data_IF_509284740247
#
_entry.id   IF_509284740247
#
_cell.length_a   1.000
_cell.length_b   1.000
_cell.length_c   1.000
_cell.angle_alpha   90.00
_cell.angle_beta   90.00
_cell.angle_gamma   90.00
#
_symmetry.space_group_name_H-M   'P 1'
#
loop_
_entity.id
_entity.type
_entity.pdbx_description
1 polymer ?
#
# COMPACT_ATOMS: atom_id res chain seq x y z
N UNK A 1 -19.37 -17.04 7.09
CA UNK A 1 -18.54 -17.80 6.32
C UNK A 1 -17.33 -16.55 6.18
N UNK A 2 -16.28 -16.82 6.80
CA UNK A 2 -15.06 -15.63 6.87
C UNK A 2 -14.46 -15.47 6.24
N UNK A 3 -13.89 -14.63 5.28
CA UNK A 3 -13.41 -14.09 4.43
C UNK A 3 -12.15 -13.93 5.00
N UNK A 4 -10.86 -14.66 4.79
CA UNK A 4 -9.59 -14.76 5.14
C UNK A 4 -9.62 -15.62 6.09
N UNK A 5 -9.89 -16.61 6.45
CA UNK A 5 -9.84 -17.71 7.59
C UNK A 5 -8.79 -18.27 7.87
N UNK A 6 -7.68 -18.21 6.70
CA UNK A 6 -5.99 -18.32 7.33
C UNK A 6 -5.40 -17.17 8.25
N UNK A 7 -5.92 -15.91 7.79
CA UNK A 7 -5.83 -14.87 9.00
C UNK A 7 -6.04 -15.35 9.45
N UNK A 8 -6.93 -15.27 10.17
CA UNK A 8 -8.40 -15.13 11.24
C UNK A 8 -7.92 -16.76 12.28
N UNK A 9 -7.55 -17.92 11.66
CA UNK A 9 -6.80 -18.96 12.15
C UNK A 9 -5.52 -18.60 12.54
N UNK A 10 -4.63 -17.92 12.29
CA UNK A 10 -3.30 -17.58 12.50
C UNK A 10 -3.67 -16.35 13.81
N UNK A 11 -4.16 -15.61 13.95
CA UNK A 11 -4.66 -15.04 14.90
C UNK A 11 -5.25 -15.79 15.91
N UNK A 12 -6.59 -16.50 15.88
CA UNK A 12 -7.20 -17.87 17.06
C UNK A 12 -5.90 -18.48 17.55
N UNK A 13 -4.66 -18.85 16.88
CA UNK A 13 -3.78 -19.53 17.46
C UNK A 13 -2.75 -18.95 18.43
N UNK A 14 -2.06 -17.64 17.89
CA UNK A 14 -1.17 -16.91 18.07
C UNK A 14 -1.82 -16.59 19.78
N UNK A 15 -3.40 -15.95 20.01
CA UNK A 15 -3.76 -15.67 21.10
C UNK A 15 -4.86 -16.38 21.98
N UNK A 16 -4.46 -18.32 21.31
CA UNK A 16 -5.10 -18.69 22.14
C UNK A 16 -4.58 -18.41 23.63
N UNK A 17 -5.79 -18.98 24.86
CA UNK A 17 -5.43 -19.40 25.80
C UNK A 17 -4.43 -20.14 26.28
N UNK A 18 -3.56 -19.85 27.46
CA UNK A 18 -3.18 -21.20 27.93
C UNK A 18 -1.56 -21.49 26.99
N UNK A 19 -1.12 -21.06 25.93
CA UNK A 19 -0.93 -21.42 25.10
C UNK A 19 0.64 -20.26 24.18
N UNK A 20 1.00 -20.62 23.60
CA UNK A 20 2.43 -19.65 23.19
C UNK A 20 2.60 -20.28 21.86
N UNK A 21 1.87 -20.37 20.98
CA UNK A 21 1.77 -20.69 19.38
C UNK A 21 2.58 -19.97 18.88
N UNK A 22 3.56 -20.26 17.70
CA UNK A 22 4.49 -19.39 17.06
C UNK A 22 4.51 -19.91 15.74
N UNK A 23 4.09 -18.97 14.59
CA UNK A 23 4.02 -18.76 13.34
C UNK A 23 5.49 -18.92 13.02
N UNK A 24 5.79 -19.82 12.20
CA UNK A 24 6.74 -19.62 11.78
C UNK A 24 6.67 -19.98 9.82
N UNK A 25 7.75 -19.06 9.04
CA UNK A 25 8.21 -19.19 7.60
C UNK A 25 8.69 -20.45 7.36
N UNK A 26 8.31 -21.49 6.75
CA UNK A 26 9.26 -22.78 5.71
C UNK A 26 9.51 -22.61 4.69
N UNK A 27 10.26 -22.30 4.20
CA UNK A 27 10.78 -21.74 3.27
C UNK A 27 10.75 -22.90 1.61
N UNK A 28 11.00 -24.10 2.21
CA UNK A 28 10.69 -25.60 1.69
C UNK A 28 9.32 -25.70 1.65
N UNK A 29 8.65 -25.34 2.10
CA UNK A 29 6.67 -25.41 1.86
C UNK A 29 6.67 -24.80 0.61
N UNK A 30 6.17 -25.10 -0.72
CA UNK A 30 5.66 -25.08 -1.56
C UNK A 30 4.33 -25.13 -2.13
N UNK A 31 3.42 -24.37 -3.15
CA UNK A 31 2.36 -24.88 -3.10
C UNK A 31 2.39 -23.90 -4.82
N UNK A 32 1.46 -24.80 -5.28
CA UNK A 32 1.09 -24.20 -6.58
C UNK A 32 0.01 -24.12 -6.69
N UNK A 33 -0.73 -23.07 -7.29
CA UNK A 33 -1.73 -22.43 -7.64
C UNK A 33 -2.68 -21.79 -9.11
N UNK A 34 -3.27 -21.75 -9.58
CA UNK A 34 -3.97 -20.94 -10.63
C UNK A 34 -3.92 -19.46 -10.94
N UNK A 35 -3.26 -18.48 -11.97
CA UNK A 35 -3.80 -17.62 -11.71
C UNK A 35 -4.71 -17.01 -12.13
N UNK A 36 -5.91 -15.84 -12.03
CA UNK A 36 -6.38 -16.00 -13.04
C UNK A 36 -5.99 -14.99 -14.19
N UNK A 37 -6.82 -15.89 -15.57
CA UNK A 37 -6.50 -15.28 -16.80
C UNK A 37 -7.26 -13.99 -17.20
N UNK A 38 -8.16 -13.91 -16.54
CA UNK A 38 -9.12 -12.44 -16.92
C UNK A 38 -9.02 -11.74 -15.65
N UNK A 39 -9.25 -10.20 -16.35
CA UNK A 39 -9.46 -8.79 -15.21
C UNK A 39 -10.19 -9.32 -14.22
N UNK A 40 -11.60 -9.25 -15.04
CA UNK A 40 -12.58 -10.34 -13.98
C UNK A 40 -12.70 -10.55 -12.63
N UNK A 41 -11.87 -11.67 -13.00
CA UNK A 41 -11.41 -12.72 -12.17
C UNK A 41 -10.33 -12.16 -11.23
N UNK A 42 -9.41 -11.61 -11.73
CA UNK A 42 -8.57 -10.61 -11.01
C UNK A 42 -8.76 -9.67 -9.83
N UNK A 43 -9.92 -9.09 -10.25
CA UNK A 43 -10.51 -7.66 -9.42
C UNK A 43 -11.58 -8.89 -8.41
N UNK A 44 -12.31 -9.60 -9.28
CA UNK A 44 -13.63 -10.61 -8.07
C UNK A 44 -12.57 -11.04 -6.87
N UNK A 45 -11.32 -11.65 -7.34
CA UNK A 45 -10.47 -12.12 -6.33
C UNK A 45 -9.75 -11.20 -5.36
N UNK A 46 -9.39 -10.30 -5.69
CA UNK A 46 -8.67 -9.09 -5.14
C UNK A 46 -9.66 -8.49 -4.37
N UNK A 47 -10.91 -7.73 -4.95
CA UNK A 47 -11.96 -7.73 -3.83
C UNK A 47 -11.97 -8.60 -2.62
N UNK A 48 -12.16 -10.21 -2.99
CA UNK A 48 -12.09 -11.17 -1.56
C UNK A 48 -11.27 -10.79 -1.02
N UNK A 49 -9.86 -11.10 -1.54
CA UNK A 49 -8.46 -10.37 -0.50
C UNK A 49 -8.36 -9.29 0.55
N UNK A 50 -9.21 -7.96 -0.05
CA UNK A 50 -8.94 -6.53 0.43
C UNK A 50 -9.95 -6.57 1.49
N UNK A 51 -11.29 -7.25 1.22
CA UNK A 51 -12.18 -7.53 2.04
C UNK A 51 -12.01 -7.63 3.52
N UNK A 52 -11.65 -9.42 3.11
CA UNK A 52 -10.71 -10.15 4.23
C UNK A 52 -9.75 -9.84 5.17
N UNK A 53 -8.66 -9.28 3.99
CA UNK A 53 -8.18 -8.38 5.08
C UNK A 53 -8.72 -7.76 6.14
N UNK A 54 -9.38 -6.55 5.90
CA UNK A 54 -10.01 -5.45 5.92
C UNK A 54 -10.91 -5.92 7.46
N UNK A 55 -11.84 -7.05 7.53
CA UNK A 55 -12.17 -7.49 8.42
C UNK A 55 -12.03 -8.59 9.38
N UNK A 56 -10.57 -9.22 8.98
CA UNK A 56 -9.56 -10.11 9.40
C UNK A 56 -9.04 -8.87 10.88
N UNK A 57 -8.15 -7.52 10.38
CA UNK A 57 -8.04 -6.66 11.17
C UNK A 57 -8.94 -5.92 12.01
N UNK A 58 -10.09 -5.89 11.66
CA UNK A 58 -11.22 -5.71 12.57
C UNK A 58 -11.34 -6.59 13.45
N UNK A 59 -11.21 -8.07 13.47
CA UNK A 59 -11.46 -9.26 14.19
C UNK A 59 -10.41 -9.17 15.08
N UNK A 60 -9.42 -8.82 14.66
CA UNK A 60 -7.71 -8.78 15.58
C UNK A 60 -7.84 -7.77 16.40
N UNK A 61 -7.99 -6.35 16.25
CA UNK A 61 -8.13 -5.56 16.75
C UNK A 61 -9.21 -5.44 17.82
N UNK A 62 -10.65 -5.92 17.95
CA UNK A 62 -11.48 -6.08 18.75
C UNK A 62 -11.15 -7.29 19.84
N UNK A 63 -10.87 -8.02 19.56
CA UNK A 63 -10.39 -9.72 19.79
C UNK A 63 -8.96 -8.91 20.70
N UNK A 64 -8.20 -8.05 20.50
CA UNK A 64 -6.73 -7.35 21.04
C UNK A 64 -6.65 -8.13 23.19
N UNK A 65 -7.52 -8.06 23.37
CA UNK A 65 -7.70 -8.50 25.13
C UNK A 65 -7.05 -9.84 24.98
N UNK A 66 -7.27 -10.80 23.92
CA UNK A 66 -7.23 -12.37 23.92
C UNK A 66 -5.57 -12.57 24.40
N UNK A 67 -4.68 -11.51 23.97
CA UNK A 67 -3.19 -11.33 24.06
C UNK A 67 -2.78 -11.35 25.57
N UNK A 68 -3.85 -10.97 26.16
CA UNK A 68 -2.92 -11.03 27.89
C UNK A 68 -3.26 -12.75 28.47
N UNK A 69 -4.32 -13.22 27.69
CA UNK A 69 -4.41 -14.37 28.47
C UNK A 69 -3.71 -15.82 27.95
N UNK A 70 -2.90 -15.55 26.39
CA UNK A 70 -1.97 -16.75 26.26
C UNK A 70 -0.74 -16.39 27.40
N UNK A 71 0.26 -17.45 27.22
CA UNK A 71 1.35 -18.30 27.61
C UNK A 71 2.70 -17.36 26.81
N UNK A 72 2.57 -16.43 25.99
CA UNK A 72 3.82 -15.77 25.44
C UNK A 72 4.37 -14.63 26.73
N UNK A 73 5.70 -14.74 26.29
CA UNK A 73 6.83 -13.73 27.21
C UNK A 73 6.64 -12.48 26.97
N UNK A 74 6.76 -11.76 27.83
CA UNK A 74 6.43 -10.59 28.15
C UNK A 74 7.02 -9.30 26.53
N UNK A 75 7.67 -9.38 26.72
CA UNK A 75 8.60 -9.07 25.15
C UNK A 75 7.72 -9.27 23.93
N UNK A 76 7.10 -10.48 24.04
CA UNK A 76 6.46 -10.42 23.12
C UNK A 76 5.10 -10.14 22.58
N UNK A 77 4.82 -10.21 23.79
CA UNK A 77 3.15 -9.31 24.27
C UNK A 77 3.31 -7.82 23.92
N UNK A 78 4.57 -7.61 24.05
CA UNK A 78 5.01 -5.93 23.24
C UNK A 78 4.93 -5.66 22.02
N UNK A 79 5.59 -6.71 21.64
CA UNK A 79 5.61 -6.61 19.92
C UNK A 79 4.21 -6.79 19.39
N UNK A 80 3.44 -7.87 19.78
CA UNK A 80 1.92 -7.75 19.53
C UNK A 80 1.10 -6.65 19.76
N UNK A 81 1.17 -6.13 20.70
CA UNK A 81 0.91 -4.45 20.51
C UNK A 81 1.62 -3.40 19.77
N UNK A 82 2.96 -3.35 19.24
CA UNK A 82 3.20 -2.79 18.17
C UNK A 82 2.54 -3.04 17.12
N UNK A 83 2.94 -4.67 17.07
CA UNK A 83 1.93 -4.84 15.63
C UNK A 83 0.60 -4.31 15.45
N UNK A 84 -0.44 -4.69 16.80
CA UNK A 84 -1.85 -3.88 16.80
C UNK A 84 -2.09 -2.84 16.22
N UNK A 85 -1.09 -1.52 17.12
CA UNK A 85 -1.37 -0.30 16.86
C UNK A 85 -0.51 0.20 15.08
N UNK A 86 -0.10 -0.58 14.66
CA UNK A 86 0.56 -0.63 13.27
C UNK A 86 -0.97 -1.29 12.71
N UNK A 87 -1.24 -1.98 12.70
CA UNK A 87 -2.64 -2.68 11.83
C UNK A 87 -3.78 -1.48 11.84
N UNK A 88 -3.95 -1.18 12.99
CA UNK A 88 -5.15 -0.01 13.61
C UNK A 88 -4.97 1.49 12.97
N UNK A 89 -3.78 1.32 12.68
CA UNK A 89 -3.26 2.99 11.75
C UNK A 89 -3.47 2.53 10.49
N UNK A 90 -3.04 1.47 9.77
CA UNK A 90 -3.14 1.21 8.74
C UNK A 90 -4.22 0.90 8.32
N UNK A 91 -5.22 0.43 8.97
CA UNK A 91 -7.25 -0.11 9.14
C UNK A 91 -7.25 1.65 8.45
N UNK A 92 -6.82 2.69 9.28
CA UNK A 92 -7.44 4.04 8.82
C UNK A 92 -7.17 4.41 7.78
N UNK A 93 -5.75 4.12 7.05
CA UNK A 93 -5.66 5.03 6.25
C UNK A 93 -5.92 4.03 4.94
N UNK A 94 -6.30 2.66 5.00
CA UNK A 94 -7.00 2.26 3.89
C UNK A 94 -8.14 2.29 3.76
N UNK A 95 -8.94 2.45 4.56
CA UNK A 95 -10.33 3.20 4.60
C UNK A 95 -10.79 4.34 3.84
N UNK A 96 -9.37 5.53 4.12
CA UNK A 96 -9.80 6.64 3.27
C UNK A 96 -8.58 6.73 1.99
N UNK A 97 -8.25 5.38 1.75
CA UNK A 97 -7.10 5.21 1.04
C UNK A 97 -7.62 6.16 -0.52
N UNK A 98 -8.94 5.89 -1.21
CA UNK A 98 -8.91 6.91 -2.18
C UNK A 98 -8.96 8.24 -2.21
N UNK A 99 -9.38 8.86 -0.87
CA UNK A 99 -9.35 10.10 -0.55
C UNK A 99 -7.79 10.65 -0.43
N UNK A 100 -7.06 9.75 -0.20
CA UNK A 100 -5.30 9.96 0.13
C UNK A 100 -5.06 9.88 -1.56
N UNK A 101 -5.51 8.99 -2.16
CA UNK A 101 -4.73 9.33 -3.33
C UNK A 101 -5.67 10.10 -4.50
N UNK A 102 -6.70 11.06 -4.15
CA UNK A 102 -6.56 11.77 -4.75
C UNK A 102 -6.30 13.63 -4.35
N UNK A 103 -5.80 13.25 -2.84
CA UNK A 103 -5.08 14.84 -2.36
C UNK A 103 -3.68 14.64 -2.43
N UNK A 104 -3.39 13.19 -2.62
CA UNK A 104 -2.00 13.57 -3.03
C UNK A 104 -2.06 13.71 -4.46
N UNK A 105 -2.72 13.75 -5.72
CA UNK A 105 -3.01 14.20 -6.82
C UNK A 105 -2.65 15.82 -7.11
N UNK A 106 -3.99 15.77 -6.50
CA UNK A 106 -4.17 17.35 -5.90
C UNK A 106 -2.99 18.46 -5.41
N UNK A 107 -2.14 17.59 -4.24
CA UNK A 107 -1.25 18.74 -3.94
C UNK A 107 -0.16 18.26 -4.91
N UNK A 108 0.40 17.09 -5.63
CA UNK A 108 1.40 16.99 -6.40
C UNK A 108 0.98 18.06 -7.94
N UNK A 109 0.14 18.12 -8.45
CA UNK A 109 -0.38 18.90 -9.39
C UNK A 109 -0.05 20.57 -8.77
N UNK A 110 -0.40 20.78 -8.38
CA UNK A 110 -0.53 22.09 -7.85
C UNK A 110 1.24 22.83 -7.65
N UNK A 111 1.78 21.15 -6.69
CA UNK A 111 3.01 21.71 -7.03
C UNK A 111 4.42 21.82 -8.15
N UNK A 112 3.48 21.14 -9.55
CA UNK A 112 4.00 21.07 -10.60
C UNK A 112 3.50 22.27 -11.17
N UNK A 113 2.17 23.21 -10.81
CA UNK A 113 1.93 24.43 -11.30
C UNK A 113 2.95 25.39 -11.08
N UNK A 114 3.12 25.44 -9.61
CA UNK A 114 4.36 26.48 -9.41
C UNK A 114 5.47 26.68 -10.38
N UNK A 115 5.82 25.77 -10.54
CA UNK A 115 7.15 25.35 -11.53
C UNK A 115 6.56 25.68 -13.35
N UNK A 116 5.36 25.25 -13.56
CA UNK A 116 5.38 25.01 -15.00
C UNK A 116 3.47 25.58 -14.92
N UNK A 117 3.59 26.91 -15.12
CA UNK A 117 1.95 27.27 -15.08
C UNK A 117 1.06 26.62 -16.12
N UNK A 118 2.04 26.78 -17.69
CA UNK A 118 0.80 26.00 -18.78
C UNK A 118 0.49 24.25 -18.58
N UNK A 119 0.89 23.75 -17.11
CA UNK A 119 0.52 22.39 -16.87
C UNK A 119 -0.94 22.61 -16.04
N UNK A 120 -1.20 23.88 -15.63
CA UNK A 120 -2.64 23.92 -15.06
C UNK A 120 -3.87 23.45 -15.44
N UNK A 121 -4.18 23.73 -17.05
CA UNK A 121 -5.15 23.44 -17.49
C UNK A 121 -5.11 21.99 -17.36
N UNK A 122 -3.83 21.27 -17.78
CA UNK A 122 -4.30 19.24 -18.58
C UNK A 122 -4.16 18.85 -16.66
N UNK A 123 -3.65 19.76 -15.72
CA UNK A 123 -4.32 18.87 -14.57
C UNK A 123 -5.73 18.80 -14.07
N UNK A 124 -6.24 20.10 -14.33
CA UNK A 124 -7.15 20.71 -14.09
C UNK A 124 -8.00 19.47 -14.67
N UNK A 125 -8.05 19.38 -15.73
CA UNK A 125 -8.89 18.33 -16.54
C UNK A 125 -8.81 16.70 -16.10
N UNK A 126 -7.66 16.39 -15.73
CA UNK A 126 -7.12 15.14 -15.04
C UNK A 126 -7.80 15.17 -13.64
N UNK A 127 -7.59 15.96 -12.88
CA UNK A 127 -8.13 15.71 -11.30
C UNK A 127 -9.78 15.79 -12.03
N UNK A 128 -10.58 16.40 -12.53
CA UNK A 128 -12.06 15.79 -12.84
C UNK A 128 -12.25 14.77 -13.42
N UNK A 129 -11.68 14.12 -14.16
CA UNK A 129 -11.39 13.15 -14.78
C UNK A 129 -11.28 12.16 -13.53
N UNK A 130 -10.21 12.18 -13.08
CA UNK A 130 -10.30 11.18 -11.47
C UNK A 130 -11.48 10.92 -10.92
N UNK A 131 -11.87 12.16 -10.48
CA UNK A 131 -13.24 12.08 -9.68
C UNK A 131 -14.13 11.59 -10.24
N UNK A 132 -14.70 11.79 -11.65
CA UNK A 132 -15.19 11.36 -12.53
C UNK A 132 -15.61 9.57 -12.11
N UNK A 133 -14.28 9.14 -12.47
CA UNK A 133 -14.05 7.70 -12.67
C UNK A 133 -13.60 7.14 -11.07
N UNK A 134 -13.75 7.73 -10.26
CA UNK A 134 -14.16 7.39 -8.49
C UNK A 134 -15.57 7.32 -8.46
N UNK A 135 -16.16 8.18 -9.24
CA UNK A 135 -17.91 8.27 -9.33
C UNK A 135 -18.55 7.11 -9.82
N UNK A 136 -17.67 6.67 -10.74
CA UNK A 136 -18.05 5.84 -12.03
C UNK A 136 -17.69 4.42 -10.92
N UNK A 137 -16.81 4.27 -10.62
CA UNK A 137 -16.12 2.67 -10.72
C UNK A 137 -17.48 2.83 -9.09
N UNK A 138 -17.57 3.48 -8.40
CA UNK A 138 -18.39 3.43 -7.12
C UNK A 138 -20.09 2.93 -7.29
N UNK A 139 -20.51 3.57 -8.52
CA UNK A 139 -21.59 2.99 -8.85
C UNK A 139 -21.57 1.57 -9.69
N UNK A 140 -20.08 1.34 -10.56
CA UNK A 140 -20.26 0.19 -10.95
C UNK A 140 -20.34 -0.91 -10.03
N UNK A 141 -19.76 -0.67 -9.08
CA UNK A 141 -19.89 -1.89 -7.85
C UNK A 141 -20.63 -1.84 -6.78
N UNK A 142 -21.78 -0.94 -7.00
CA UNK A 142 -22.96 -1.11 -6.49
C UNK A 142 -23.85 -2.04 -6.94
N UNK A 143 -23.70 -1.90 -8.28
CA UNK A 143 -25.20 -2.58 -9.20
C UNK A 143 -24.63 -3.84 -9.79
N UNK A 144 -23.11 -3.85 -10.49
CA UNK A 144 -22.54 -5.21 -11.42
C UNK A 144 -21.44 -6.15 -10.40
N UNK A 145 -21.53 -7.08 -11.12
CA UNK A 145 -20.39 -7.83 -10.54
C UNK A 145 -19.30 -7.97 -11.96
N UNK A 146 -18.15 -7.94 -11.52
CA UNK A 146 -16.79 -7.82 -12.41
C UNK A 146 -17.33 -8.51 -13.22
N UNK A 147 -17.45 -9.81 -13.31
CA UNK A 147 -18.30 -10.96 -14.73
C UNK A 147 -18.92 -10.03 -15.36
N UNK A 148 -19.71 -9.11 -14.90
CA UNK A 148 -21.29 -8.84 -15.77
C UNK A 148 -21.01 -7.07 -16.68
N UNK A 149 -19.91 -6.83 -16.12
CA UNK A 149 -19.50 -5.68 -16.82
C UNK A 149 -17.73 -5.53 -16.98
N UNK A 150 -17.10 -6.52 -18.00
CA UNK A 150 -16.01 -6.71 -18.14
C UNK A 150 -15.39 -5.20 -18.82
N UNK A 151 -15.83 -4.54 -19.61
CA UNK A 151 -15.52 -3.48 -20.61
C UNK A 151 -15.42 -2.29 -19.63
N UNK A 152 -15.95 -1.69 -18.63
CA UNK A 152 -16.25 -0.71 -17.46
C UNK A 152 -15.01 -1.14 -16.61
N UNK A 153 -14.96 -2.58 -15.95
CA UNK A 153 -13.59 -2.24 -15.18
C UNK A 153 -12.55 -2.36 -15.86
N UNK A 154 -12.34 -2.53 -17.32
CA UNK A 154 -11.14 -2.80 -17.87
C UNK A 154 -11.07 -0.96 -18.01
N UNK A 155 -11.93 -0.63 -18.61
CA UNK A 155 -11.64 1.17 -18.90
C UNK A 155 -10.93 1.75 -18.42
N UNK A 156 -11.67 1.38 -16.47
CA UNK A 156 -11.29 1.92 -15.15
C UNK A 156 -10.18 1.92 -15.02
N UNK A 157 -9.23 0.23 -14.71
CA UNK A 157 -7.75 -0.39 -14.63
C UNK A 157 -6.81 0.78 -15.63
N UNK A 158 -7.28 0.74 -16.92
CA UNK A 158 -6.60 1.38 -18.10
C UNK A 158 -6.06 3.07 -17.37
N UNK A 159 -7.72 4.02 -17.15
CA UNK A 159 -7.97 5.16 -16.72
C UNK A 159 -6.76 5.48 -15.45
N UNK A 160 -7.11 4.60 -14.71
CA UNK A 160 -6.67 4.80 -13.31
C UNK A 160 -4.99 4.47 -13.32
N UNK A 161 -4.22 3.05 -14.44
CA UNK A 161 -2.97 3.11 -14.90
C UNK A 161 -2.57 4.23 -15.82
N UNK A 162 -3.06 5.13 -16.40
CA UNK A 162 -2.61 6.51 -17.00
C UNK A 162 -2.61 7.55 -15.80
N UNK A 163 -3.10 7.72 -15.28
CA UNK A 163 -3.32 8.62 -13.79
C UNK A 163 -2.19 8.46 -12.83
N UNK A 164 -1.96 7.24 -12.80
CA UNK A 164 -0.86 6.59 -11.88
C UNK A 164 0.76 6.81 -12.89
N UNK A 165 0.84 6.71 -14.00
CA UNK A 165 1.40 6.64 -14.36
C UNK A 165 1.77 8.58 -14.64
N UNK A 166 0.97 9.32 -14.37
CA UNK A 166 1.05 11.16 -14.58
C UNK A 166 2.35 10.98 -13.01
N UNK A 167 0.59 10.59 -12.06
CA UNK A 167 1.74 10.80 -11.08
C UNK A 167 3.25 10.45 -10.65
N UNK A 168 3.22 9.62 -10.42
CA UNK A 168 4.49 8.59 -10.59
C UNK A 168 5.52 9.43 -12.02
N UNK A 169 5.52 10.10 -12.55
CA UNK A 169 6.13 11.66 -13.85
C UNK A 169 6.60 12.40 -12.92
N UNK A 170 4.79 13.13 -12.43
CA UNK A 170 5.36 14.14 -11.46
C UNK A 170 6.31 14.31 -9.86
N UNK A 171 5.81 12.86 -9.35
CA UNK A 171 7.09 12.99 -8.16
C UNK A 171 8.53 12.62 -8.72
N UNK A 172 8.89 11.93 -9.88
CA UNK A 172 10.20 11.91 -10.44
C UNK A 172 10.59 13.50 -10.80
N UNK A 173 9.51 14.09 -11.63
CA UNK A 173 10.06 15.27 -11.88
C UNK A 173 10.70 16.44 -10.70
N UNK A 174 9.80 16.39 -9.92
CA UNK A 174 9.63 17.52 -8.35
C UNK A 174 10.48 16.75 -7.77
N UNK A 175 11.33 15.58 -7.43
CA UNK A 175 12.13 14.96 -6.63
C UNK A 175 13.62 15.36 -7.77
N UNK A 176 13.60 15.60 -9.11
CA UNK A 176 14.73 15.91 -9.80
C UNK A 176 14.92 17.42 -9.77
N UNK A 177 13.82 17.99 -9.95
CA UNK A 177 13.54 19.59 -10.01
C UNK A 177 14.20 19.84 -8.25
N UNK A 178 14.01 19.78 -7.34
CA UNK A 178 14.18 20.03 -5.89
C UNK A 178 15.63 19.84 -5.66
N UNK A 179 16.02 18.48 -6.09
CA UNK A 179 17.49 18.19 -6.25
C UNK A 179 18.45 18.98 -6.96
N UNK A 180 17.78 19.35 -8.24
CA UNK A 180 18.42 20.82 -9.45
C UNK A 180 18.71 21.70 -8.56
N UNK A 181 17.72 22.58 -7.67
CA UNK A 181 17.34 23.86 -7.39
C UNK A 181 18.37 23.62 -6.07
N UNK A 182 18.27 22.57 -5.44
CA UNK A 182 19.64 22.58 -4.24
C UNK A 182 21.18 22.34 -4.78
N UNK A 183 21.22 21.55 -5.19
CA UNK A 183 22.81 21.57 -5.95
C UNK A 183 23.18 22.81 -6.09
N UNK A 184 22.49 23.58 -7.20
CA UNK A 184 22.57 25.05 -7.52
C UNK A 184 22.58 26.04 -6.37
N UNK A 185 22.03 26.09 -5.22
CA UNK A 185 21.88 27.01 -4.23
C UNK A 185 23.14 27.33 -3.18
N UNK A 186 23.49 25.59 -3.11
CA UNK A 186 24.85 25.10 -2.01
C UNK A 186 25.80 24.79 -2.51
N UNK A 187 26.43 25.78 -2.65
CA UNK A 187 27.94 25.49 -3.31
C UNK A 187 29.20 24.05 -2.70
N UNK A 188 28.90 24.02 -1.46
CA UNK A 188 29.42 22.92 -0.72
C UNK A 188 28.81 22.36 0.50
N UNK A 189 29.07 20.91 0.83
CA UNK A 189 29.21 20.53 2.19
C UNK A 189 27.85 20.56 2.87
N UNK A 190 26.42 20.97 3.15
CA UNK A 190 25.52 21.84 4.09
C UNK A 190 24.30 20.71 3.13
N UNK A 191 24.58 20.25 1.53
CA UNK A 191 23.53 19.46 1.30
C UNK A 191 23.12 18.35 2.00
N UNK A 192 23.91 17.60 2.43
CA UNK A 192 23.52 16.38 3.79
C UNK A 192 22.90 16.61 4.40
N UNK A 193 22.83 17.78 4.61
CA UNK A 193 22.37 18.23 6.32
C UNK A 193 20.98 19.24 6.54
N UNK A 194 20.43 19.34 5.92
CA UNK A 194 18.97 20.24 6.18
C UNK A 194 17.68 20.02 4.78
N UNK A 195 18.07 19.42 3.61
CA UNK A 195 17.66 19.66 2.17
C UNK A 195 16.14 18.85 2.02
N UNK A 196 15.66 19.11 1.29
CA UNK A 196 14.65 17.92 0.41
C UNK A 196 15.34 17.05 -0.35
N UNK A 197 16.61 16.96 -0.40
CA UNK A 197 17.36 15.53 -1.08
C UNK A 197 17.37 14.80 0.32
N UNK A 198 17.50 15.31 1.49
CA UNK A 198 18.04 14.36 2.77
C UNK A 198 16.71 13.64 2.94
N UNK A 199 15.42 14.43 2.94
CA UNK A 199 14.09 13.77 3.14
C UNK A 199 14.27 12.77 1.98
N UNK A 200 13.89 12.91 0.68
CA UNK A 200 13.83 11.94 -0.23
C UNK A 200 14.47 10.77 -0.20
N UNK A 201 16.23 11.17 0.00
CA UNK A 201 17.09 10.04 0.46
C UNK A 201 16.70 8.99 1.73
N UNK A 202 15.83 9.70 2.71
CA UNK A 202 15.59 8.86 3.72
C UNK A 202 14.07 8.04 3.67
N UNK A 203 13.05 8.45 2.86
CA UNK A 203 11.54 8.37 1.93
C UNK A 203 12.41 6.90 1.38
N UNK A 204 13.44 6.89 0.61
CA UNK A 204 14.04 5.97 -0.23
C UNK A 204 14.06 4.85 0.49
N UNK A 205 15.43 4.96 1.28
CA UNK A 205 15.97 4.08 1.89
C UNK A 205 15.24 3.98 2.83
N UNK A 206 14.35 3.99 3.72
CA UNK A 206 13.05 3.40 5.16
C UNK A 206 12.37 2.68 3.78
N UNK A 207 12.05 2.88 2.82
CA UNK A 207 11.04 2.22 1.87
C UNK A 207 11.82 0.55 1.74
N UNK A 208 13.12 0.94 0.62
CA UNK A 208 13.87 -0.17 -0.34
C UNK A 208 14.82 -0.99 1.17
N UNK A 209 15.49 0.14 2.26
CA UNK A 209 16.33 -0.70 2.59
C UNK A 209 15.74 -1.52 3.52
N UNK A 210 14.18 -1.06 4.00
CA UNK A 210 13.33 -1.96 5.06
C UNK A 210 13.70 -3.41 3.95
N UNK A 211 13.03 -2.89 3.27
CA UNK A 211 13.13 -4.47 1.94
C UNK A 211 14.47 -5.57 1.80
N UNK A 212 15.13 -4.78 1.75
CA UNK A 212 16.33 -4.86 1.08
C UNK A 212 17.02 -6.02 2.72
N UNK A 213 16.74 -5.17 3.94
CA UNK A 213 17.16 -5.72 5.03
C UNK A 213 16.43 -7.35 5.31
N UNK A 214 15.11 -6.89 4.84
CA UNK A 214 14.07 -8.09 4.99
C UNK A 214 14.87 -9.27 4.52
N UNK A 215 14.98 -9.08 3.10
CA UNK A 215 15.28 -9.82 1.74
C UNK A 215 16.95 -10.86 2.53
N UNK A 216 17.45 -9.52 3.11
CA UNK A 216 18.96 -10.32 3.20
C UNK A 216 18.91 -11.48 4.98
N UNK A 217 17.73 -10.65 5.64
CA UNK A 217 17.44 -11.83 7.07
C UNK A 217 17.01 -12.99 6.68
N UNK A 218 16.22 -13.53 5.55
CA UNK A 218 15.85 -14.60 4.93
C UNK A 218 16.72 -15.12 4.05
N UNK A 219 18.37 -14.55 3.61
CA UNK A 219 18.74 -15.22 2.67
C UNK A 219 18.25 -15.46 1.60
N UNK A 220 17.32 -14.56 0.95
CA UNK A 220 16.32 -14.59 -0.84
C UNK A 220 16.55 -13.37 -0.80
N UNK A 221 17.77 -12.97 -1.96
CA UNK A 221 18.01 -11.44 -2.34
C UNK A 221 16.60 -11.36 -3.37
N UNK A 222 15.74 -12.22 -4.20
CA UNK A 222 15.37 -12.24 -5.64
C UNK A 222 13.84 -12.14 -5.08
N UNK A 223 13.71 -11.90 -3.69
CA UNK A 223 12.44 -11.37 -2.83
C UNK A 223 12.20 -9.84 -3.26
N UNK A 224 13.23 -9.04 -3.56
CA UNK A 224 12.82 -7.65 -3.96
C UNK A 224 12.85 -7.20 -5.07
N UNK A 225 13.57 -7.91 -6.33
CA UNK A 225 12.34 -8.30 -7.45
C UNK A 225 10.84 -8.52 -7.41
N UNK A 226 11.32 -9.55 -7.10
CA UNK A 226 9.73 -9.82 -7.22
C UNK A 226 8.68 -9.01 -5.97
N UNK A 227 8.73 -8.38 -5.46
CA UNK A 227 8.01 -7.28 -4.53
C UNK A 227 7.77 -6.04 -5.11
N UNK A 228 9.02 -5.64 -6.24
CA UNK A 228 8.79 -4.58 -7.44
C UNK A 228 7.34 -5.02 -7.90
N UNK A 229 6.86 -6.18 -8.14
CA UNK A 229 6.19 -6.78 -9.39
C UNK A 229 4.54 -6.65 -8.66
N UNK A 230 4.47 -7.08 -7.43
CA UNK A 230 3.40 -7.13 -6.62
C UNK A 230 2.49 -6.23 -6.13
#
# INVERSE_FOLDING_TARGET
>A
MYLAEDRILCWELVTKRDSAWLLRFVKRAQAETDVPTHVAELISQRRRWLNGSFFAAIHSIIKFGRIYRSKHSVFRKFLLHVEMLYQTVMLFFTWFSLANYFLIFHILSRSMEDIAHWIHVPTLICEYIYLAFIIYCFLLSMGNRPQGNRIGYLVSMIVFGFIMLILVSFVVFLAYWSIKKEVVHHKNAEILTDGVFVRIVISVLSTYGIWLLASLMFLDPWHIFTSLFQ
#
